data_IF_130116460706
#
_entry.id   IF_130116460706
#
_cell.length_a   1.000
_cell.length_b   1.000
_cell.length_c   1.000
_cell.angle_alpha   90.00
_cell.angle_beta   90.00
_cell.angle_gamma   90.00
#
_symmetry.space_group_name_H-M   'P 1'
#
loop_
_entity.id
_entity.type
_entity.pdbx_description
1 polymer ?
#
# COMPACT_ATOMS: atom_id res chain seq x y z
N UNK A 1 31.16 -43.40 -36.99
CA UNK A 1 30.09 -43.19 -35.73
C UNK A 1 29.18 -42.48 -35.93
N UNK A 2 27.76 -43.28 -35.99
CA UNK A 2 26.79 -43.69 -35.16
C UNK A 2 26.35 -42.36 -34.21
N UNK A 3 25.19 -41.61 -34.69
CA UNK A 3 24.38 -40.66 -34.06
C UNK A 3 24.14 -40.80 -31.80
N UNK A 4 24.67 -40.10 -31.22
CA UNK A 4 23.25 -40.29 -30.19
C UNK A 4 22.96 -38.37 -29.85
N UNK A 5 22.27 -38.31 -30.24
CA UNK A 5 21.31 -36.96 -29.64
C UNK A 5 20.86 -37.13 -28.01
N UNK A 6 21.37 -36.21 -26.72
CA UNK A 6 20.54 -35.83 -25.62
C UNK A 6 20.29 -34.83 -25.57
N UNK A 7 19.15 -34.35 -26.09
CA UNK A 7 18.78 -33.40 -25.46
C UNK A 7 17.80 -33.26 -24.48
N UNK A 8 18.00 -32.91 -23.13
CA UNK A 8 17.55 -32.92 -22.14
C UNK A 8 16.81 -31.33 -21.99
N UNK A 9 16.00 -31.32 -22.08
CA UNK A 9 14.59 -30.36 -21.36
C UNK A 9 15.77 -29.90 -19.86
N UNK A 10 15.64 -28.66 -19.66
CA UNK A 10 15.87 -27.96 -18.64
C UNK A 10 14.17 -27.09 -19.32
N UNK A 11 13.25 -27.53 -18.87
CA UNK A 11 11.87 -27.00 -19.26
C UNK A 11 11.57 -26.19 -17.64
N UNK A 12 11.36 -25.27 -17.32
CA UNK A 12 10.81 -24.20 -16.44
C UNK A 12 9.93 -25.10 -14.92
N UNK A 13 10.77 -24.28 -14.10
CA UNK A 13 10.22 -24.46 -12.28
C UNK A 13 9.90 -22.84 -12.52
N UNK A 14 9.32 -22.16 -13.27
CA UNK A 14 8.65 -21.08 -12.89
C UNK A 14 6.82 -21.41 -13.21
N UNK A 15 6.73 -21.72 -12.06
CA UNK A 15 5.45 -21.78 -12.12
C UNK A 15 5.03 -21.71 -10.37
N UNK A 16 5.02 -20.62 -9.64
CA UNK A 16 4.64 -19.80 -9.15
C UNK A 16 3.43 -20.14 -9.24
N UNK A 17 2.62 -20.16 -9.29
CA UNK A 17 1.30 -19.20 -9.76
C UNK A 17 0.55 -18.42 -9.09
N UNK A 18 0.48 -17.21 -9.20
CA UNK A 18 -0.11 -16.13 -8.71
C UNK A 18 -1.46 -16.10 -8.66
N UNK A 19 -2.28 -17.02 -8.23
CA UNK A 19 -3.92 -17.08 -8.38
C UNK A 19 -4.14 -15.46 -8.34
N UNK A 20 -4.13 -14.81 -9.39
CA UNK A 20 -5.07 -13.73 -10.04
C UNK A 20 -4.25 -12.40 -10.21
N UNK A 21 -4.89 -11.12 -10.51
CA UNK A 21 -4.13 -9.69 -10.33
C UNK A 21 -4.13 -9.28 -9.22
N UNK A 22 -3.34 -10.15 -8.39
CA UNK A 22 -3.11 -9.62 -6.75
C UNK A 22 -1.56 -9.74 -6.80
N UNK A 23 -1.03 -8.83 -6.22
CA UNK A 23 0.48 -8.85 -5.38
C UNK A 23 0.51 -8.70 -4.01
N UNK A 24 0.95 -9.38 -3.06
CA UNK A 24 1.41 -9.34 -1.82
C UNK A 24 2.71 -8.70 -1.35
N UNK A 25 2.70 -7.28 -0.54
CA UNK A 25 3.90 -6.73 -0.11
C UNK A 25 3.88 -6.85 1.28
N UNK A 26 4.95 -7.24 1.61
CA UNK A 26 5.83 -7.12 3.07
C UNK A 26 6.02 -6.05 3.30
N UNK A 27 5.98 -5.10 4.32
CA UNK A 27 6.72 -3.94 4.25
C UNK A 27 7.39 -3.73 6.60
N UNK A 28 7.26 -5.12 6.71
CA UNK A 28 8.24 -5.11 7.92
C UNK A 28 9.27 -4.81 8.04
N UNK A 29 10.26 -4.87 7.37
CA UNK A 29 11.37 -4.60 7.43
C UNK A 29 11.59 -2.64 6.26
N UNK A 30 10.41 -2.49 6.85
CA UNK A 30 10.44 -0.95 6.43
C UNK A 30 10.21 -0.13 7.44
N UNK A 31 10.23 -0.62 8.61
CA UNK A 31 9.86 0.55 9.57
C UNK A 31 10.67 0.13 10.94
N UNK A 32 10.40 1.32 11.27
CA UNK A 32 11.63 2.12 12.15
C UNK A 32 11.73 1.59 13.32
N UNK A 33 12.47 0.96 14.25
CA UNK A 33 12.40 0.67 15.44
C UNK A 33 12.24 1.25 16.75
N UNK A 34 12.15 2.65 16.46
CA UNK A 34 11.78 3.84 17.43
C UNK A 34 11.38 4.87 16.61
N UNK A 35 9.93 5.04 16.43
CA UNK A 35 8.98 6.29 16.18
C UNK A 35 9.29 7.54 16.46
N UNK A 36 9.06 8.27 15.95
CA UNK A 36 9.70 9.97 16.51
C UNK A 36 8.71 10.43 17.85
N UNK A 37 7.66 9.83 17.64
CA UNK A 37 6.69 10.44 18.87
C UNK A 37 6.29 9.61 20.02
N UNK A 38 7.16 8.37 19.88
CA UNK A 38 7.01 7.25 20.79
C UNK A 38 5.66 6.09 19.99
N UNK A 39 5.31 6.83 19.11
CA UNK A 39 3.88 6.02 18.76
C UNK A 39 3.92 5.74 17.12
N UNK A 40 4.30 4.66 16.44
CA UNK A 40 4.49 4.03 15.51
C UNK A 40 3.25 3.70 14.79
N UNK A 41 2.61 4.31 13.75
CA UNK A 41 1.81 4.13 13.03
C UNK A 41 2.41 3.74 11.72
N UNK A 42 1.93 2.10 11.18
CA UNK A 42 2.29 1.57 9.97
C UNK A 42 1.75 0.70 9.46
N UNK A 43 1.22 0.37 8.02
CA UNK A 43 0.79 -0.41 7.16
C UNK A 43 2.31 -1.72 7.31
N UNK A 44 1.93 -2.59 7.67
CA UNK A 44 2.90 -3.47 8.36
C UNK A 44 2.63 -4.42 6.61
N UNK A 45 1.99 -5.09 5.86
CA UNK A 45 2.10 -5.83 5.10
C UNK A 45 0.55 -5.40 3.87
N UNK A 46 0.66 -5.46 2.82
CA UNK A 46 -0.70 -4.94 1.84
C UNK A 46 -0.72 -6.08 0.57
N UNK A 47 -2.12 -6.36 0.37
CA UNK A 47 -2.81 -6.68 -0.64
C UNK A 47 -3.26 -6.19 -1.64
N UNK A 48 -2.43 -5.78 -3.10
CA UNK A 48 -3.35 -4.93 -3.70
C UNK A 48 -3.39 -5.39 -5.42
N UNK A 49 -3.75 -4.78 -6.13
CA UNK A 49 -3.69 -5.82 -7.85
C UNK A 49 -2.15 -5.25 -8.40
N UNK A 50 -2.15 -6.11 -9.11
CA UNK A 50 -0.87 -5.70 -10.08
C UNK A 50 -1.49 -4.55 -11.26
N UNK A 51 -2.34 -5.21 -11.68
CA UNK A 51 -2.73 -3.74 -12.83
C UNK A 51 -4.11 -3.12 -12.41
N UNK A 52 -4.57 -2.06 -12.92
CA UNK A 52 -5.59 -1.31 -12.46
C UNK A 52 -6.04 -0.91 -14.02
N UNK A 53 -7.97 -0.73 -14.17
CA UNK A 53 -7.71 -0.13 -15.38
C UNK A 53 -8.59 1.39 -15.24
N UNK A 54 -8.42 2.29 -15.70
CA UNK A 54 -8.73 3.52 -15.75
C UNK A 54 -10.50 3.88 -15.67
N UNK A 55 -11.24 4.98 -15.61
CA UNK A 55 -12.49 3.86 -14.92
C UNK A 55 -13.25 3.04 -13.99
N UNK A 56 -12.42 1.95 -13.59
CA UNK A 56 -12.77 0.89 -12.60
C UNK A 56 -12.27 1.04 -11.12
N UNK A 57 -12.96 0.52 -10.32
CA UNK A 57 -12.16 0.11 -8.96
C UNK A 57 -11.49 -0.39 -9.15
N UNK A 58 -10.03 -0.27 -7.92
CA UNK A 58 -9.15 -1.11 -7.09
C UNK A 58 -9.84 -1.26 -5.66
N UNK A 59 -9.28 -2.25 -5.01
CA UNK A 59 -8.82 -2.60 -3.24
C UNK A 59 -7.74 -2.78 -3.32
N UNK A 60 -7.62 -1.83 -1.93
CA UNK A 60 -6.44 -2.57 -1.51
C UNK A 60 -6.39 -2.92 0.15
N UNK A 61 -5.98 -3.83 0.17
CA UNK A 61 -6.22 -4.55 1.71
C UNK A 61 -4.98 -4.08 2.38
N UNK A 62 -4.88 -3.84 3.89
CA UNK A 62 -3.79 -3.09 4.48
C UNK A 62 -4.10 -3.97 5.79
N UNK A 63 -2.49 -4.59 6.30
CA UNK A 63 -2.70 -5.06 7.70
C UNK A 63 -1.87 -4.03 8.13
N UNK A 64 -2.98 -3.18 9.20
CA UNK A 64 -2.53 -1.77 10.10
C UNK A 64 -1.82 -2.06 11.48
N UNK A 65 -0.46 -1.85 11.73
CA UNK A 65 0.15 -2.14 13.31
C UNK A 65 0.32 -0.58 14.05
N UNK A 66 0.02 -0.80 15.33
CA UNK A 66 0.32 0.35 16.25
C UNK A 66 1.31 -0.11 16.70
N UNK A 67 2.44 0.74 17.30
CA UNK A 67 3.43 0.51 18.33
C UNK A 67 3.39 1.47 19.30
N UNK A 68 3.92 1.84 20.57
CA UNK A 68 3.57 2.95 21.27
C UNK A 68 2.52 3.04 22.25
N UNK A 69 2.50 3.63 22.89
CA UNK A 69 1.14 4.11 23.97
C UNK A 69 0.35 5.18 23.46
N UNK A 70 -0.66 4.80 22.85
CA UNK A 70 -1.55 5.42 21.69
C UNK A 70 -2.47 5.86 22.64
N UNK A 71 -3.04 7.54 22.47
CA UNK A 71 -4.22 8.23 23.01
C UNK A 71 -5.43 7.31 22.13
N UNK A 72 -6.25 7.03 23.55
CA UNK A 72 -7.54 6.02 23.00
C UNK A 72 -8.95 6.93 22.42
N UNK A 73 -8.45 8.61 22.59
CA UNK A 73 -9.23 9.30 21.63
C UNK A 73 -8.94 9.75 20.00
N UNK A 74 -7.83 9.29 19.96
CA UNK A 74 -7.31 9.67 18.84
C UNK A 74 -8.47 9.22 17.68
N UNK A 75 -8.13 9.90 16.45
CA UNK A 75 -9.34 9.62 15.21
C UNK A 75 -8.17 10.37 14.05
N UNK A 76 -8.13 9.30 13.02
CA UNK A 76 -7.27 9.45 11.86
C UNK A 76 -7.63 9.52 10.62
N UNK A 77 -7.77 10.37 9.88
CA UNK A 77 -8.31 10.60 8.72
C UNK A 77 -6.91 9.81 7.75
N UNK A 78 -7.13 8.88 6.74
CA UNK A 78 -5.84 8.24 5.99
C UNK A 78 -6.31 8.55 4.80
N UNK A 79 -5.22 9.64 3.77
CA UNK A 79 -5.03 9.63 2.60
C UNK A 79 -4.53 8.52 1.83
N UNK A 80 -4.69 8.00 1.12
CA UNK A 80 -3.85 7.63 0.04
C UNK A 80 -3.78 8.05 -1.58
N UNK A 81 -2.66 7.92 -2.22
CA UNK A 81 -2.21 8.78 -3.41
C UNK A 81 -2.10 7.64 -4.13
N UNK A 82 -2.72 7.60 -5.66
CA UNK A 82 -2.11 7.52 -6.66
C UNK A 82 -1.52 8.20 -7.38
N UNK A 83 0.14 8.01 -7.52
CA UNK A 83 1.05 8.58 -8.21
C UNK A 83 2.03 8.67 -9.22
N UNK A 84 1.45 9.02 -10.28
CA UNK A 84 2.58 8.70 -11.77
C UNK A 84 2.44 9.60 -12.84
N UNK A 85 2.08 9.19 -14.05
CA UNK A 85 1.66 9.99 -15.07
C UNK A 85 0.64 11.36 -14.47
N UNK A 86 -0.60 10.71 -13.81
CA UNK A 86 -1.22 11.35 -13.18
C UNK A 86 -1.55 11.60 -11.76
N UNK A 87 -2.11 12.44 -10.72
CA UNK A 87 -1.67 12.36 -9.33
C UNK A 87 -3.28 12.27 -8.68
N UNK A 88 -3.69 11.35 -8.10
CA UNK A 88 -5.34 11.81 -7.50
C UNK A 88 -4.93 10.80 -5.73
N UNK A 89 -5.67 11.83 -5.04
CA UNK A 89 -5.52 11.60 -3.78
C UNK A 89 -6.73 11.18 -2.85
N UNK A 90 -7.79 10.21 -2.55
CA UNK A 90 -8.52 9.54 -2.12
C UNK A 90 -8.19 9.88 -0.48
N UNK A 91 -9.46 10.40 0.35
CA UNK A 91 -9.19 10.67 1.83
C UNK A 91 -9.98 9.37 2.38
N UNK A 92 -10.15 8.82 3.45
CA UNK A 92 -10.61 8.22 4.00
C UNK A 92 -10.75 8.90 5.47
N UNK A 93 -12.29 9.02 5.87
CA UNK A 93 -12.69 9.52 7.14
C UNK A 93 -12.50 8.79 8.24
N UNK A 94 -12.03 9.21 9.59
CA UNK A 94 -11.73 8.75 10.50
C UNK A 94 -12.94 8.14 11.08
N UNK A 95 -14.19 7.61 10.59
CA UNK A 95 -15.56 7.03 11.08
C UNK A 95 -15.40 5.59 9.81
N UNK A 96 -14.45 5.69 9.26
CA UNK A 96 -14.52 4.72 7.94
C UNK A 96 -13.04 3.70 8.35
N UNK A 97 -12.39 4.47 9.38
CA UNK A 97 -10.61 3.91 9.34
C UNK A 97 -10.41 3.91 10.73
N UNK A 98 -10.31 2.33 11.71
CA UNK A 98 -9.85 2.14 12.75
C UNK A 98 -8.36 2.12 13.00
N UNK A 99 -7.90 2.72 12.42
CA UNK A 99 -6.02 2.90 12.67
C UNK A 99 -6.13 3.67 14.31
N UNK A 100 -4.94 3.48 14.86
CA UNK A 100 -4.52 3.43 16.13
C UNK A 100 -5.50 3.36 16.98
N UNK A 101 -6.38 2.66 16.86
CA UNK A 101 -7.34 1.80 18.17
C UNK A 101 -6.48 0.67 18.62
N UNK A 102 -6.51 0.37 19.81
CA UNK A 102 -5.07 -0.42 20.83
C UNK A 102 -5.85 -1.65 20.05
N UNK A 103 -5.06 -2.29 20.05
CA UNK A 103 -4.82 -4.05 19.92
C UNK A 103 -5.48 -4.51 18.54
N UNK A 104 -5.55 -3.61 17.51
CA UNK A 104 -6.35 -4.46 16.36
C UNK A 104 -4.74 -4.11 15.40
N UNK A 105 -4.58 -5.41 15.11
CA UNK A 105 -3.76 -5.72 13.82
C UNK A 105 -4.65 -6.86 12.67
N UNK A 106 -5.40 -5.32 11.96
CA UNK A 106 -6.70 -6.14 10.96
C UNK A 106 -6.06 -6.04 9.83
N UNK A 107 -6.46 -6.51 8.81
CA UNK A 107 -6.72 -6.10 7.97
C UNK A 107 -7.91 -5.21 7.66
N UNK A 108 -7.47 -4.32 6.83
CA UNK A 108 -8.62 -3.23 6.77
C UNK A 108 -8.59 -2.95 4.85
N UNK A 109 -9.74 -2.98 4.50
CA UNK A 109 -9.88 -3.40 2.75
C UNK A 109 -10.98 -2.19 2.72
N UNK A 110 -10.03 -1.39 1.47
CA UNK A 110 -10.52 0.00 1.05
C UNK A 110 -10.65 0.14 -0.57
N UNK A 111 -11.78 0.62 -1.05
CA UNK A 111 -11.90 0.66 -2.52
C UNK A 111 -11.94 2.06 -3.07
N UNK A 112 -11.44 1.79 -4.14
CA UNK A 112 -11.33 3.15 -4.81
C UNK A 112 -11.33 3.25 -5.92
N UNK A 113 -11.79 4.47 -6.72
CA UNK A 113 -12.77 4.78 -8.01
C UNK A 113 -11.10 5.49 -8.79
N UNK A 114 -10.64 4.43 -9.78
CA UNK A 114 -9.51 5.01 -10.67
C UNK A 114 -10.18 5.97 -11.56
N UNK A 115 -9.84 7.45 -11.51
CA UNK A 115 -10.19 8.15 -12.68
C UNK A 115 -10.19 7.71 -14.46
N UNK A 116 -11.59 7.91 -14.81
CA UNK A 116 -11.24 7.52 -16.19
C UNK A 116 -10.28 8.23 -17.11
N UNK A 117 -9.66 9.48 -16.98
CA UNK A 117 -8.45 9.82 -17.55
C UNK A 117 -7.67 9.86 -17.58
N UNK A 118 -6.99 8.49 -16.38
CA UNK A 118 -5.81 8.55 -16.20
C UNK A 118 -5.10 7.39 -17.51
N UNK A 119 -3.84 8.24 -17.66
CA UNK A 119 -3.31 8.08 -18.38
C UNK A 119 -2.52 6.49 -18.46
N UNK A 120 -1.98 5.36 -19.07
CA UNK A 120 -1.44 4.04 -18.64
C UNK A 120 0.20 4.46 -18.57
N UNK A 121 0.69 3.72 -17.36
CA UNK A 121 1.92 3.53 -16.74
C UNK A 121 1.67 3.16 -15.54
N UNK A 122 3.21 3.16 -14.97
CA UNK A 122 3.16 2.44 -13.43
C UNK A 122 2.81 3.92 -12.39
N UNK A 123 1.97 3.53 -11.37
CA UNK A 123 1.67 4.21 -10.10
C UNK A 123 1.87 3.73 -9.34
N UNK A 124 2.72 4.40 -8.34
CA UNK A 124 3.00 4.19 -6.77
C UNK A 124 1.88 4.85 -5.93
N UNK A 125 1.63 3.38 -5.23
CA UNK A 125 0.44 3.93 -4.07
C UNK A 125 1.30 4.25 -2.76
N UNK A 126 0.88 5.43 -2.38
CA UNK A 126 1.44 6.01 -1.00
C UNK A 126 0.12 6.49 0.12
N UNK A 127 0.76 6.36 1.04
CA UNK A 127 -0.15 6.83 2.46
C UNK A 127 0.17 7.79 3.45
N UNK A 128 -0.80 8.39 3.61
CA UNK A 128 -0.49 9.32 4.98
C UNK A 128 -1.57 9.39 6.04
N UNK A 129 -2.03 9.68 6.99
CA UNK A 129 -1.89 9.99 8.14
C UNK A 129 -2.62 11.20 8.79
N UNK A 130 -3.25 12.08 9.17
CA UNK A 130 -3.83 13.43 9.83
C UNK A 130 -4.97 13.01 10.66
N UNK A 131 -4.54 13.88 11.78
CA UNK A 131 -5.69 13.83 12.64
C UNK A 131 -6.71 14.30 13.06
N UNK A 132 -7.75 13.90 12.76
CA UNK A 132 -9.08 14.17 12.91
C UNK A 132 -9.55 15.22 13.71
N UNK A 133 -9.02 15.17 15.07
CA UNK A 133 -9.09 15.81 16.35
C UNK A 133 -8.12 17.18 16.72
N UNK A 134 -7.34 17.06 15.29
CA UNK A 134 -6.22 17.85 15.29
C UNK A 134 -5.92 19.17 14.02
N UNK A 135 -6.72 19.53 13.92
CA UNK A 135 -7.20 20.28 12.32
C UNK A 135 -6.40 19.78 11.62
N UNK A 136 -7.15 18.10 11.32
CA UNK A 136 -5.95 17.00 10.33
C UNK A 136 -4.16 17.34 9.81
N UNK A 137 -3.81 17.85 11.43
CA UNK A 137 -1.96 18.41 11.07
C UNK A 137 -1.83 16.70 10.92
N UNK A 138 -0.70 16.44 10.54
CA UNK A 138 0.04 15.07 9.85
C UNK A 138 0.65 14.86 10.95
N UNK A 139 0.12 12.98 10.79
CA UNK A 139 0.72 12.51 11.65
C UNK A 139 1.71 11.06 11.21
N UNK A 140 3.17 11.13 12.59
CA UNK A 140 4.13 10.41 11.67
C UNK A 140 4.28 9.26 11.37
N UNK A 141 4.68 8.44 9.96
CA UNK A 141 4.35 7.25 10.08
C UNK A 141 5.82 6.53 10.63
N UNK A 142 5.53 5.02 10.89
CA UNK A 142 6.78 4.29 11.73
C UNK A 142 7.73 3.85 10.22
N UNK A 143 7.87 5.09 9.57
CA UNK A 143 8.62 4.26 8.25
C UNK A 143 9.71 4.53 8.19
N UNK A 144 10.65 3.85 7.66
CA UNK A 144 12.30 4.99 6.71
C UNK A 144 11.95 5.71 5.68
N UNK A 145 13.21 6.61 5.71
CA UNK A 145 12.74 7.71 4.95
C UNK A 145 13.12 7.27 3.14
N UNK A 146 13.39 6.24 3.25
CA UNK A 146 13.57 5.91 1.76
C UNK A 146 12.07 5.16 1.46
N UNK A 147 10.96 5.32 2.04
CA UNK A 147 9.92 5.38 1.29
C UNK A 147 9.11 6.90 1.43
N UNK A 148 10.12 7.81 1.52
CA UNK A 148 8.95 8.91 1.69
C UNK A 148 8.83 9.56 0.53
N UNK A 149 7.74 10.13 -0.09
CA UNK A 149 6.92 10.83 -0.96
C UNK A 149 7.20 12.42 -0.80
N UNK A 150 6.98 12.68 -1.82
CA UNK A 150 6.42 14.30 -1.81
C UNK A 150 5.12 14.49 -0.83
N UNK A 151 4.95 15.39 -0.01
CA UNK A 151 3.60 15.80 0.33
C UNK A 151 3.21 14.98 1.32
N UNK A 152 4.07 14.22 2.49
CA UNK A 152 4.21 14.08 3.36
C UNK A 152 3.68 12.10 3.44
N UNK A 153 3.32 11.82 1.88
CA UNK A 153 3.17 10.35 1.79
C UNK A 153 4.37 9.35 2.09
N UNK A 154 3.90 8.11 2.62
CA UNK A 154 4.87 7.08 2.69
C UNK A 154 4.92 6.06 1.23
N UNK A 155 5.51 5.44 1.02
CA UNK A 155 5.33 4.73 -0.92
C UNK A 155 4.83 3.03 0.21
N UNK A 156 3.90 2.48 -0.33
CA UNK A 156 3.70 1.27 0.51
C UNK A 156 3.90 0.24 -1.66
N UNK A 157 3.83 0.93 -2.15
CA UNK A 157 3.89 -0.28 -3.63
C UNK A 157 3.50 0.44 -5.14
N UNK A 158 3.25 -0.05 -5.71
CA UNK A 158 3.19 0.17 -7.13
C UNK A 158 2.32 -0.63 -7.98
N UNK A 159 1.08 -0.12 -8.52
CA UNK A 159 0.83 -0.44 -9.71
C UNK A 159 0.42 -0.14 -11.27
N UNK A 160 0.47 -0.98 -12.07
CA UNK A 160 0.40 -0.87 -13.48
C UNK A 160 -1.35 -0.32 -14.02
N UNK A 161 -0.93 0.83 -14.61
CA UNK A 161 -2.55 1.21 -14.97
C UNK A 161 -2.43 0.89 -16.33
N UNK A 162 -3.69 -0.35 -17.09
CA UNK A 162 -3.64 -0.31 -18.48
C UNK A 162 -5.40 0.64 -18.86
N UNK A 163 -4.76 0.50 -20.19
CA UNK A 163 -5.90 0.99 -21.07
C UNK A 163 -7.08 0.22 -21.02
N UNK A 164 -8.36 0.27 -21.20
CA UNK A 164 -9.25 -0.67 -21.48
C UNK A 164 -9.61 -0.75 -22.78
#
# INVERSE_FOLDING_TARGET
MKFLAVFILLIGSFACGSNGNRQDIDLSDQVVESPVDGVGHYVYALNLPETITAGEKFEVQMEWRTVGSVDPNARYTMDVTLAGPATKVYSVPSGANTVGELHLANWLSYRFDVPADFSPGTYMVGVRLRDANRDLQEVPLGYKESLNMSDGFYRLGSVDLVAE
#
